data_IF_908049227198
#
_entry.id   IF_908049227198
#
_cell.length_a   1.000
_cell.length_b   1.000
_cell.length_c   1.000
_cell.angle_alpha   90.00
_cell.angle_beta   90.00
_cell.angle_gamma   90.00
#
_symmetry.space_group_name_H-M   'P 1'
#
loop_
_entity.id
_entity.type
_entity.pdbx_description
1 polymer ?
#
# COMPACT_ATOMS: atom_id res chain seq x y z
N UNK A 1 2.51 -25.26 59.36
CA UNK A 1 1.93 -25.17 57.85
C UNK A 1 1.08 -23.99 57.52
N UNK A 2 1.68 -23.58 56.73
CA UNK A 2 2.04 -22.23 55.88
C UNK A 2 2.22 -22.00 54.69
N UNK A 3 1.67 -22.00 53.15
CA UNK A 3 2.31 -22.22 51.87
C UNK A 3 2.19 -20.68 51.77
N UNK A 4 2.92 -19.54 51.20
CA UNK A 4 2.85 -18.82 50.73
C UNK A 4 3.86 -18.77 49.47
N UNK A 5 2.44 -18.82 48.21
CA UNK A 5 2.82 -18.92 46.87
C UNK A 5 3.68 -17.38 46.08
N UNK A 6 4.55 -17.92 46.00
CA UNK A 6 5.31 -16.69 45.05
C UNK A 6 4.40 -16.75 43.96
N UNK A 7 3.58 -15.48 43.69
CA UNK A 7 3.12 -15.51 42.57
C UNK A 7 4.84 -14.82 41.25
N UNK A 8 4.90 -15.53 40.70
CA UNK A 8 5.44 -15.62 39.33
C UNK A 8 4.42 -14.59 38.40
N UNK A 9 5.13 -13.23 38.70
CA UNK A 9 4.54 -12.39 37.28
C UNK A 9 5.05 -12.63 35.91
N UNK A 10 4.14 -13.14 34.96
CA UNK A 10 4.65 -12.94 32.96
C UNK A 10 4.40 -11.63 32.76
N UNK A 11 5.69 -12.06 31.90
CA UNK A 11 5.26 -10.60 30.94
C UNK A 11 5.58 -9.42 30.82
N UNK A 12 7.33 -9.06 31.24
CA UNK A 12 7.75 -8.05 31.17
C UNK A 12 8.66 -8.02 29.75
N UNK A 13 8.02 -8.14 28.37
CA UNK A 13 9.26 -7.85 27.36
C UNK A 13 8.65 -6.43 26.97
N UNK A 14 9.39 -5.74 27.98
CA UNK A 14 9.61 -4.72 27.33
C UNK A 14 10.38 -3.94 26.29
N UNK A 15 10.12 -4.32 25.07
CA UNK A 15 11.04 -3.64 24.11
C UNK A 15 11.62 -2.20 24.45
N UNK A 16 12.74 -1.73 24.72
CA UNK A 16 13.20 -0.50 24.83
C UNK A 16 13.25 0.04 23.33
N UNK A 17 12.82 -0.62 22.25
CA UNK A 17 13.43 -0.09 21.12
C UNK A 17 12.90 1.49 21.12
N UNK A 18 14.31 2.28 20.71
CA UNK A 18 13.95 3.96 20.22
C UNK A 18 14.01 3.56 18.77
N UNK A 19 12.69 4.93 18.21
CA UNK A 19 12.78 4.91 16.93
C UNK A 19 13.65 5.16 16.11
N UNK A 20 14.30 4.36 15.49
CA UNK A 20 15.38 4.95 13.89
C UNK A 20 15.29 5.83 13.74
N UNK A 21 16.65 7.23 13.96
CA UNK A 21 16.97 7.87 12.65
C UNK A 21 16.88 7.55 11.29
N UNK A 22 16.82 8.82 10.41
CA UNK A 22 17.47 8.46 9.08
C UNK A 22 18.43 7.67 8.51
N UNK A 23 19.75 7.45 9.41
CA UNK A 23 20.81 6.91 8.85
C UNK A 23 20.65 5.68 9.44
N UNK A 24 20.39 5.31 10.97
CA UNK A 24 19.95 3.66 11.34
C UNK A 24 18.77 3.22 10.54
N UNK A 25 17.69 3.60 10.35
CA UNK A 25 16.80 3.35 9.32
C UNK A 25 17.53 2.93 7.66
N UNK A 26 18.09 4.00 7.21
CA UNK A 26 18.85 3.77 6.30
C UNK A 26 19.81 2.03 6.02
N UNK A 27 20.81 2.01 7.18
CA UNK A 27 21.62 1.08 7.55
C UNK A 27 20.63 -0.39 7.58
N UNK A 28 19.59 -0.14 8.50
CA UNK A 28 18.80 -1.21 8.62
C UNK A 28 18.00 -1.91 7.01
N UNK A 29 18.12 -0.85 6.08
CA UNK A 29 17.31 -1.45 4.65
C UNK A 29 18.10 -1.45 3.72
N UNK A 30 19.32 -0.95 4.11
CA UNK A 30 20.80 -1.93 3.72
C UNK A 30 20.94 -3.17 3.77
N UNK A 31 20.57 -4.00 4.67
CA UNK A 31 20.96 -5.01 5.08
C UNK A 31 19.78 -5.97 4.80
N UNK A 32 18.75 -5.41 4.46
CA UNK A 32 17.24 -6.22 3.56
C UNK A 32 17.95 -6.86 2.26
N UNK A 33 17.57 -7.74 2.20
CA UNK A 33 18.05 -8.31 0.72
C UNK A 33 17.24 -7.42 -0.44
N UNK A 34 18.22 -7.41 -1.39
CA UNK A 34 17.28 -6.54 -2.49
C UNK A 34 16.43 -6.96 -2.91
N UNK A 35 16.67 -8.87 -3.71
CA UNK A 35 15.10 -9.42 -3.72
C UNK A 35 14.04 -9.01 -2.70
N UNK A 36 14.13 -9.08 -1.75
CA UNK A 36 12.60 -9.03 -0.68
C UNK A 36 12.60 -7.44 -1.00
N UNK A 37 13.05 -6.51 -0.92
CA UNK A 37 12.62 -5.37 -1.50
C UNK A 37 11.84 -4.98 -2.41
N UNK A 38 11.84 -5.94 -3.61
CA UNK A 38 11.41 -5.78 -4.92
C UNK A 38 9.72 -6.23 -4.70
N UNK A 39 9.49 -7.44 -4.04
CA UNK A 39 8.87 -8.19 -3.82
C UNK A 39 8.00 -7.23 -3.01
N UNK A 40 8.40 -6.63 -1.95
CA UNK A 40 7.47 -5.89 -1.07
C UNK A 40 7.01 -4.73 -1.75
N UNK A 41 7.48 -4.20 -3.30
CA UNK A 41 7.09 -3.79 -4.10
C UNK A 41 5.23 -3.89 -4.77
N UNK A 42 5.88 -5.00 -5.40
CA UNK A 42 4.46 -5.71 -6.09
C UNK A 42 3.99 -5.95 -4.97
N UNK A 43 3.57 -6.67 -3.19
CA UNK A 43 3.01 -6.69 -2.35
C UNK A 43 2.27 -5.22 -1.81
N UNK A 44 3.16 -4.13 -2.09
CA UNK A 44 2.03 -3.25 -2.00
C UNK A 44 1.49 -2.58 -2.75
N UNK A 45 1.56 -2.74 -4.43
CA UNK A 45 0.83 -2.66 -5.06
C UNK A 45 -0.51 -3.47 -4.39
N UNK A 46 -0.79 -4.44 -4.86
CA UNK A 46 -1.69 -5.29 -4.27
C UNK A 46 -2.63 -4.99 -2.78
N UNK A 47 -1.68 -4.92 -1.97
CA UNK A 47 -2.41 -4.55 -0.78
C UNK A 47 -3.15 -3.05 -1.05
N UNK A 48 -2.96 -2.50 -1.85
CA UNK A 48 -3.39 -1.18 -2.31
C UNK A 48 -4.66 -1.23 -3.24
N UNK A 49 -4.38 -2.51 -4.11
CA UNK A 49 -5.75 -2.77 -4.81
C UNK A 49 -6.91 -3.63 -3.90
N UNK A 50 -6.58 -4.23 -3.25
CA UNK A 50 -7.18 -5.04 -1.69
C UNK A 50 -7.68 -3.66 -1.17
N UNK A 51 -6.72 -2.85 -0.33
CA UNK A 51 -7.77 -1.67 0.24
C UNK A 51 -8.51 -0.61 -0.39
N UNK A 52 -8.11 -0.44 -1.97
CA UNK A 52 -9.61 0.02 -2.70
C UNK A 52 -10.34 -0.22 -2.76
N UNK A 53 -10.68 -1.80 -2.67
CA UNK A 53 -11.87 -2.54 -2.79
C UNK A 53 -12.34 -2.62 -1.71
N UNK A 54 -11.82 -2.69 -0.90
CA UNK A 54 -12.39 -2.65 0.88
C UNK A 54 -12.78 -1.26 0.70
N UNK A 55 -12.69 -0.45 0.50
CA UNK A 55 -12.98 1.04 0.70
C UNK A 55 -14.00 1.65 -0.02
N UNK A 56 -14.02 0.92 -1.69
CA UNK A 56 -14.96 0.86 -2.21
C UNK A 56 -16.73 0.70 -1.87
N UNK A 57 -16.24 -1.10 -1.10
CA UNK A 57 -17.92 -1.38 -0.49
C UNK A 57 -17.84 -0.79 0.74
N UNK A 58 -16.98 -0.91 1.51
CA UNK A 58 -17.46 -0.14 3.31
C UNK A 58 -17.64 1.08 3.36
N UNK A 59 -16.48 1.71 2.68
CA UNK A 59 -16.98 3.30 3.18
C UNK A 59 -18.09 3.98 2.51
N UNK A 60 -18.87 3.71 1.39
CA UNK A 60 -20.38 4.06 0.95
C UNK A 60 -21.78 3.75 2.15
N UNK A 61 -21.28 2.14 2.02
CA UNK A 61 -22.53 1.65 3.31
C UNK A 61 -22.37 2.46 4.78
N UNK A 62 -20.98 2.77 5.44
CA UNK A 62 -20.89 3.23 6.26
C UNK A 62 -21.43 4.71 6.96
N UNK A 63 -21.17 5.21 5.64
CA UNK A 63 -21.82 6.75 5.48
C UNK A 63 -23.26 7.00 5.76
N UNK A 64 -23.76 6.07 4.65
CA UNK A 64 -25.35 5.59 4.78
C UNK A 64 -25.69 5.09 5.79
N UNK A 65 -24.90 4.60 6.92
CA UNK A 65 -25.47 4.11 8.15
C UNK A 65 -25.23 5.49 9.06
N UNK A 66 -24.60 6.22 8.99
CA UNK A 66 -24.25 6.90 9.80
C UNK A 66 -25.30 8.41 9.51
N UNK A 67 -25.56 8.08 8.22
CA UNK A 67 -26.62 9.30 8.00
C UNK A 67 -27.99 8.88 8.30
N UNK A 68 -28.39 7.67 8.52
CA UNK A 68 -29.59 6.85 8.98
C UNK A 68 -29.68 7.18 10.34
N UNK A 69 -28.31 7.38 11.02
CA UNK A 69 -28.62 7.77 12.87
C UNK A 69 -28.46 8.94 13.09
N UNK A 70 -28.00 9.79 12.04
CA UNK A 70 -28.25 11.36 12.25
C UNK A 70 -27.74 12.03 13.71
N UNK A 71 -28.03 12.32 14.53
CA UNK A 71 -27.45 13.03 15.75
C UNK A 71 -27.12 11.91 16.60
N UNK A 72 -27.03 10.24 16.35
CA UNK A 72 -26.30 9.66 17.19
C UNK A 72 -25.01 9.72 17.48
N UNK A 73 -24.31 9.41 18.77
CA UNK A 73 -22.68 9.66 18.99
C UNK A 73 -22.13 8.59 17.95
N UNK A 74 -23.09 7.46 17.76
CA UNK A 74 -22.59 6.26 16.97
C UNK A 74 -22.36 6.83 15.28
N UNK A 75 -23.12 7.75 14.95
CA UNK A 75 -23.37 8.28 13.55
C UNK A 75 -22.25 8.88 13.59
N UNK A 76 -21.42 9.85 13.98
CA UNK A 76 -19.74 10.33 14.36
C UNK A 76 -18.91 9.33 13.66
N UNK A 77 -18.77 8.77 14.63
CA UNK A 77 -17.39 6.93 14.69
C UNK A 77 -17.72 6.21 13.22
N UNK A 78 -19.44 5.95 12.88
CA UNK A 78 -19.38 4.89 11.49
C UNK A 78 -19.34 6.33 10.37
N UNK A 79 -18.97 7.23 10.36
CA UNK A 79 -18.43 8.61 9.40
C UNK A 79 -17.03 8.77 9.55
N UNK A 80 -16.35 8.58 10.67
CA UNK A 80 -14.88 8.72 10.59
C UNK A 80 -14.01 7.46 10.34
N UNK A 81 -15.03 6.43 10.39
CA UNK A 81 -14.11 5.02 10.04
C UNK A 81 -14.61 4.92 8.44
N UNK A 82 -15.40 5.28 7.87
CA UNK A 82 -15.50 5.94 6.21
C UNK A 82 -14.63 6.57 5.98
N UNK A 83 -14.30 7.63 6.44
CA UNK A 83 -13.07 8.35 5.89
C UNK A 83 -11.82 8.15 6.31
N UNK A 84 -11.59 7.40 7.49
CA UNK A 84 -10.79 6.82 7.43
C UNK A 84 -10.26 5.58 6.64
N UNK A 85 -11.30 4.85 6.29
CA UNK A 85 -10.99 3.37 5.56
C UNK A 85 -10.86 4.30 3.81
N UNK A 86 -11.39 5.67 3.28
CA UNK A 86 -10.83 5.99 2.09
C UNK A 86 -9.44 6.41 2.44
N UNK A 87 -9.04 7.17 3.42
CA UNK A 87 -8.12 7.51 3.51
C UNK A 87 -7.13 6.77 3.58
N UNK A 88 -6.97 5.46 3.98
CA UNK A 88 -6.03 4.28 4.05
C UNK A 88 -5.80 3.72 2.50
N UNK A 89 -7.19 3.89 2.07
CA UNK A 89 -6.68 3.34 0.12
C UNK A 89 -6.17 4.16 -0.66
N UNK A 90 -6.17 5.90 -0.58
CA UNK A 90 -5.75 6.47 -1.39
C UNK A 90 -3.81 7.00 -0.80
N UNK A 91 -3.52 6.38 0.50
CA UNK A 91 -2.68 6.41 0.95
C UNK A 91 -1.65 5.36 0.56
N UNK A 92 -2.23 4.43 0.84
CA UNK A 92 -1.57 2.47 -0.32
C UNK A 92 -1.63 2.86 -1.75
N UNK A 93 -2.55 3.46 -2.32
CA UNK A 93 -2.24 3.56 -3.52
C UNK A 93 -1.26 4.65 -3.73
N UNK A 94 -0.70 6.00 -3.24
CA UNK A 94 0.18 6.79 -3.12
C UNK A 94 1.34 6.02 -3.16
N UNK A 95 1.71 4.97 -1.91
CA UNK A 95 2.76 4.29 -1.28
C UNK A 95 3.10 3.62 -2.90
N UNK A 96 2.30 3.13 -3.83
CA UNK A 96 2.99 2.30 -5.16
C UNK A 96 4.05 2.78 -6.01
N UNK A 97 3.43 4.49 -6.00
CA UNK A 97 4.62 5.49 -7.23
C UNK A 97 5.35 6.51 -6.36
N UNK A 98 5.10 6.39 -4.64
CA UNK A 98 6.00 7.24 -4.07
C UNK A 98 7.49 7.40 -4.13
N UNK A 99 7.65 8.69 -4.32
CA UNK A 99 9.24 8.74 -4.24
C UNK A 99 9.55 9.30 -2.86
N UNK A 100 8.90 9.55 -1.90
CA UNK A 100 9.36 9.65 -0.14
C UNK A 100 9.87 8.70 0.44
N UNK A 101 11.29 9.24 0.72
CA UNK A 101 12.32 7.98 1.56
C UNK A 101 12.85 6.89 0.62
N UNK A 102 14.02 6.28 1.02
CA UNK A 102 14.80 5.59 0.48
C UNK A 102 14.15 4.21 0.28
N UNK A 103 13.23 4.27 1.51
CA UNK A 103 12.92 2.80 2.22
C UNK A 103 11.42 2.44 2.04
N UNK A 104 11.19 3.18 1.11
CA UNK A 104 9.11 2.94 0.79
C UNK A 104 9.53 1.37 -0.20
N UNK A 105 8.47 1.09 -0.36
CA UNK A 105 8.11 -0.13 -0.96
C UNK A 105 7.66 0.28 -2.34
N UNK A 106 8.07 1.46 -2.71
CA UNK A 106 7.38 1.68 -4.35
C UNK A 106 8.25 1.39 -5.66
N UNK A 107 7.73 1.60 -6.65
CA UNK A 107 8.40 0.53 -8.03
C UNK A 107 9.22 1.87 -7.98
N UNK A 108 9.06 3.34 -7.47
CA UNK A 108 10.73 4.54 -7.52
C UNK A 108 11.51 3.63 -7.23
N UNK A 109 11.65 3.44 -5.74
CA UNK A 109 12.58 2.68 -4.98
C UNK A 109 12.97 1.27 -5.68
N UNK A 110 11.97 0.38 -6.31
CA UNK A 110 12.56 -0.67 -6.94
C UNK A 110 13.05 -0.86 -8.11
N UNK A 111 13.13 0.43 -8.93
CA UNK A 111 13.59 0.89 -9.70
C UNK A 111 14.84 1.65 -9.60
N UNK A 112 14.75 2.21 -8.38
CA UNK A 112 16.35 2.96 -8.36
C UNK A 112 17.48 1.59 -7.81
N UNK A 113 16.79 0.69 -6.97
CA UNK A 113 17.69 -0.37 -6.57
C UNK A 113 17.89 -1.61 -7.56
N UNK A 114 17.02 -1.69 -8.78
CA UNK A 114 17.94 -2.18 -10.16
C UNK A 114 18.85 -1.18 -10.76
N UNK A 115 18.39 0.28 -10.77
CA UNK A 115 19.86 0.93 -11.62
C UNK A 115 20.91 0.90 -10.40
N UNK A 116 21.06 0.75 -9.43
CA UNK A 116 22.07 0.62 -8.73
C UNK A 116 22.86 -0.83 -8.94
N UNK A 117 22.32 -1.80 -8.97
CA UNK A 117 22.49 -3.19 -9.87
C UNK A 117 23.64 -3.05 -10.87
N UNK A 118 22.28 -2.27 -12.02
CA UNK A 118 23.06 -1.88 -13.14
C UNK A 118 24.45 -1.11 -13.36
N UNK A 119 24.88 -0.60 -12.29
CA UNK A 119 25.95 0.06 -12.11
C UNK A 119 27.36 -0.48 -11.98
N UNK A 120 26.85 -2.01 -11.46
CA UNK A 120 27.98 -2.82 -10.74
C UNK A 120 28.48 -3.40 -12.76
N UNK A 121 29.95 -3.23 -13.19
CA UNK A 121 30.68 -3.53 -13.90
C UNK A 121 30.63 -4.80 -14.59
N UNK A 122 30.34 -5.84 -13.09
CA UNK A 122 30.32 -7.07 -13.02
C UNK A 122 28.63 -7.82 -13.64
N UNK A 123 28.01 -6.82 -13.65
CA UNK A 123 26.54 -6.79 -14.34
C UNK A 123 26.26 -7.07 -15.71
N UNK A 124 26.58 -8.53 -16.44
CA UNK A 124 26.25 -8.81 -18.31
C UNK A 124 27.22 -7.60 -18.92
N UNK A 125 27.10 -7.16 -19.95
CA UNK A 125 27.67 -6.57 -21.01
C UNK A 125 27.25 -5.19 -20.67
N UNK A 126 28.80 -4.47 -20.97
CA UNK A 126 27.69 -2.76 -21.35
C UNK A 126 26.89 -2.33 -22.09
N UNK A 127 26.37 -2.56 -23.02
CA UNK A 127 25.75 -2.87 -23.81
C UNK A 127 24.19 -3.22 -23.24
N UNK A 128 24.64 -4.62 -22.37
CA UNK A 128 23.21 -4.75 -22.18
C UNK A 128 22.29 -3.67 -20.54
N UNK A 129 23.44 -3.55 -20.08
CA UNK A 129 23.52 -2.84 -18.91
C UNK A 129 23.00 -1.34 -19.39
N UNK A 130 23.18 -0.88 -20.35
CA UNK A 130 22.82 0.53 -21.28
C UNK A 130 21.32 0.39 -21.40
N UNK A 131 21.08 -0.70 -22.29
CA UNK A 131 20.10 -0.96 -22.56
C UNK A 131 18.46 -1.34 -21.89
N UNK A 132 19.03 -1.89 -20.08
CA UNK A 132 18.50 -2.44 -19.14
C UNK A 132 18.46 -0.86 -18.30
N UNK A 133 19.25 -0.28 -18.24
CA UNK A 133 19.10 1.07 -17.71
C UNK A 133 17.99 2.62 -18.55
N UNK A 134 17.90 2.06 -19.76
CA UNK A 134 17.28 2.63 -20.62
C UNK A 134 15.74 2.46 -20.69
N UNK A 135 15.82 1.22 -20.53
CA UNK A 135 14.04 0.36 -20.12
C UNK A 135 13.97 0.95 -18.45
N UNK A 136 14.44 1.17 -17.77
CA UNK A 136 14.33 1.42 -16.32
C UNK A 136 13.73 2.71 -16.51
N UNK A 137 14.25 3.51 -17.02
CA UNK A 137 14.40 5.11 -17.46
C UNK A 137 12.67 5.33 -17.73
N UNK A 138 12.54 4.18 -18.88
CA UNK A 138 11.46 4.38 -19.65
C UNK A 138 10.25 3.90 -18.61
N UNK A 139 10.36 2.91 -17.94
CA UNK A 139 9.64 3.07 -16.92
C UNK A 139 8.79 3.75 -15.56
N UNK A 140 10.02 4.46 -15.48
CA UNK A 140 10.09 5.61 -14.16
C UNK A 140 9.08 6.81 -15.14
N UNK A 141 9.56 6.80 -16.32
CA UNK A 141 8.94 8.04 -16.96
C UNK A 141 7.57 7.84 -16.90
N UNK A 142 7.23 6.69 -17.85
CA UNK A 142 5.96 6.58 -18.11
C UNK A 142 4.60 6.70 -17.02
N UNK A 143 5.08 6.48 -15.65
CA UNK A 143 3.92 6.45 -14.53
C UNK A 143 4.30 7.52 -13.40
N UNK A 144 5.40 7.74 -13.31
CA UNK A 144 6.18 8.00 -12.19
C UNK A 144 6.17 9.72 -12.30
N UNK A 145 7.33 9.79 -13.52
CA UNK A 145 6.91 11.37 -13.86
C UNK A 145 6.07 12.30 -14.64
N UNK A 146 4.74 11.00 -15.70
CA UNK A 146 4.10 11.08 -16.20
C UNK A 146 3.08 11.42 -15.44
N UNK A 147 2.29 13.20 -14.84
CA UNK A 147 1.48 13.43 -13.74
C UNK A 147 0.06 13.36 -14.26
N UNK A 148 -0.44 12.01 -14.71
CA UNK A 148 -1.62 11.75 -15.23
C UNK A 148 -2.32 12.81 -13.99
N UNK A 149 -3.49 13.31 -14.55
CA UNK A 149 -4.89 13.58 -13.41
C UNK A 149 -5.00 12.57 -12.42
N UNK A 150 -5.18 11.74 -12.89
CA UNK A 150 -5.62 10.46 -11.79
C UNK A 150 -4.42 10.61 -10.67
N UNK A 151 -3.42 10.30 -11.07
CA UNK A 151 -1.93 10.20 -10.15
C UNK A 151 -1.72 11.74 -9.19
N UNK A 152 -2.29 12.68 -9.90
CA UNK A 152 -2.09 14.10 -9.25
C UNK A 152 -3.41 14.13 -8.72
N UNK A 153 -4.70 13.73 -8.67
CA UNK A 153 -5.51 13.79 -7.59
C UNK A 153 -5.14 12.74 -6.50
N UNK A 154 -4.51 11.46 -6.59
CA UNK A 154 -4.24 10.67 -5.67
C UNK A 154 -3.18 11.41 -4.77
N UNK A 155 -2.01 12.09 -5.66
CA UNK A 155 -1.31 13.05 -4.67
C UNK A 155 -1.78 13.86 -3.99
N UNK A 156 -2.53 14.72 -4.33
CA UNK A 156 -3.30 16.05 -3.84
C UNK A 156 -4.12 15.04 -2.54
N UNK A 157 -4.52 14.52 -2.57
CA UNK A 157 -5.80 13.77 -1.36
C UNK A 157 -3.99 12.97 -0.22
N UNK A 158 -3.81 12.69 -0.79
CA UNK A 158 -2.16 11.84 0.21
C UNK A 158 -1.53 13.27 1.03
N UNK A 159 -1.09 14.32 0.17
CA UNK A 159 -0.46 15.58 0.92
C UNK A 159 -1.53 16.31 1.41
N UNK A 160 -2.81 16.65 1.80
CA UNK A 160 -3.75 17.31 2.24
C UNK A 160 -3.89 16.27 3.50
N UNK A 161 -4.19 14.96 3.86
CA UNK A 161 -4.01 14.31 4.56
C UNK A 161 -2.96 14.10 5.60
N UNK A 162 -1.65 14.24 4.94
CA UNK A 162 -0.94 14.49 5.72
C UNK A 162 -0.36 15.59 6.41
N UNK A 163 -1.06 16.92 5.93
CA UNK A 163 -0.86 18.25 6.57
C UNK A 163 -2.58 18.57 7.33
N UNK A 164 -3.42 18.26 6.59
CA UNK A 164 -4.48 18.29 7.52
C UNK A 164 -5.63 17.69 7.00
N UNK A 165 -6.97 17.01 7.44
CA UNK A 165 -7.77 16.36 7.38
C UNK A 165 -9.15 16.89 6.93
N UNK A 166 -9.18 18.46 7.09
CA UNK A 166 -10.27 19.28 6.54
C UNK A 166 -10.63 19.38 5.31
N UNK A 167 -12.04 18.92 4.44
CA UNK A 167 -12.14 19.43 3.70
C UNK A 167 -13.11 20.60 3.34
N UNK A 168 -13.20 21.53 3.89
CA UNK A 168 -14.17 22.46 4.68
C UNK A 168 -13.96 23.61 3.47
N UNK A 169 -15.20 23.84 2.97
CA UNK A 169 -14.71 24.67 1.59
C UNK A 169 -14.53 26.48 2.11
N UNK A 170 -13.81 26.48 3.20
CA UNK A 170 -13.34 27.98 3.59
C UNK A 170 -11.87 27.34 3.68
N UNK A 171 -11.56 26.44 3.53
CA UNK A 171 -10.35 25.71 4.16
C UNK A 171 -9.66 25.39 2.46
N UNK A 172 -10.37 24.96 1.94
CA UNK A 172 -10.18 24.02 1.17
C UNK A 172 -11.16 23.85 -0.22
N UNK A 173 -11.26 24.67 -0.79
CA UNK A 173 -12.88 24.79 -2.06
C UNK A 173 -11.99 23.49 -3.03
N UNK A 174 -10.95 23.13 -3.20
CA UNK A 174 -10.96 22.19 -4.47
C UNK A 174 -11.18 20.85 -3.73
N UNK A 175 -10.87 20.37 -2.38
CA UNK A 175 -11.06 19.25 -2.19
C UNK A 175 -13.11 19.20 -1.84
N UNK A 176 -13.65 20.26 -1.95
CA UNK A 176 -15.30 20.31 -1.11
C UNK A 176 -15.81 20.14 -2.96
N UNK A 177 -15.23 20.26 -4.01
CA UNK A 177 -15.66 20.61 -5.22
C UNK A 177 -15.13 18.92 -6.18
N UNK A 178 -14.13 18.24 -5.67
CA UNK A 178 -13.26 17.02 -6.02
C UNK A 178 -12.62 15.89 -4.84
N UNK A 179 -14.35 15.68 -4.49
CA UNK A 179 -14.42 14.42 -2.80
C UNK A 179 -13.60 13.25 -3.60
N UNK A 180 -13.23 12.34 -3.03
CA UNK A 180 -12.62 11.17 -3.43
C UNK A 180 -13.28 10.27 -4.13
N UNK A 181 -12.55 9.90 -5.04
CA UNK A 181 -13.44 9.33 -6.49
C UNK A 181 -12.46 8.01 -6.64
N UNK A 182 -13.60 6.75 -5.98
CA UNK A 182 -12.73 5.58 -6.42
C UNK A 182 -12.42 5.32 -7.44
N UNK A 183 -12.84 5.51 -8.46
CA UNK A 183 -12.88 5.53 -9.86
C UNK A 183 -11.28 6.02 -10.52
N UNK A 184 -11.03 6.89 -9.67
CA UNK A 184 -9.86 8.00 -10.31
C UNK A 184 -8.74 7.17 -9.61
N UNK A 185 -8.84 6.85 -7.93
CA UNK A 185 -8.02 5.92 -7.93
C UNK A 185 -7.97 4.42 -8.57
N UNK A 186 -8.99 3.66 -8.61
CA UNK A 186 -8.58 2.66 -9.66
C UNK A 186 -8.07 3.02 -10.92
N UNK A 187 -8.70 4.05 -11.84
CA UNK A 187 -7.77 4.41 -12.92
C UNK A 187 -5.80 4.85 -12.62
N UNK A 188 -5.63 5.08 -11.39
CA UNK A 188 -4.85 5.37 -11.04
C UNK A 188 -3.09 4.18 -11.02
N UNK A 189 -4.48 3.17 -10.17
CA UNK A 189 -3.73 1.91 -10.12
C UNK A 189 -3.50 0.90 -11.18
N UNK A 190 -4.91 0.92 -12.03
CA UNK A 190 -4.52 0.72 -13.63
C UNK A 190 -3.21 0.98 -14.45
N UNK A 191 -3.17 2.56 -14.05
CA UNK A 191 -1.51 2.96 -14.43
C UNK A 191 -0.51 2.33 -14.49
N UNK A 192 -0.36 1.83 -13.16
CA UNK A 192 0.47 1.35 -12.05
C UNK A 192 0.71 -0.40 -12.67
N UNK A 193 -0.45 -0.82 -12.68
CA UNK A 193 -0.49 -2.04 -13.49
C UNK A 193 0.37 -2.26 -14.48
N UNK A 194 0.20 -1.45 -15.06
CA UNK A 194 1.35 -1.65 -16.61
C UNK A 194 2.76 -1.53 -16.31
N UNK A 195 3.05 -0.39 -15.61
CA UNK A 195 4.41 -0.22 -15.21
C UNK A 195 5.12 -1.29 -13.89
N UNK A 196 4.22 -2.02 -13.43
CA UNK A 196 4.17 -3.16 -12.59
C UNK A 196 4.65 -4.20 -13.37
N UNK A 197 4.03 -4.26 -14.79
CA UNK A 197 4.16 -5.40 -15.56
C UNK A 197 5.11 -5.37 -16.81
N UNK A 198 5.95 -4.19 -16.63
CA UNK A 198 6.68 -3.52 -17.43
C UNK A 198 8.54 -4.17 -16.61
N UNK A 199 8.15 -3.68 -15.19
CA UNK A 199 9.22 -4.19 -14.37
C UNK A 199 8.96 -5.87 -14.15
N UNK A 200 8.31 -6.57 -13.64
CA UNK A 200 8.40 -7.11 -14.02
C UNK A 200 9.15 -8.13 -15.15
N UNK A 201 8.46 -7.56 -16.50
CA UNK A 201 9.47 -8.08 -17.61
C UNK A 201 10.95 -8.16 -17.68
N UNK A 202 11.06 -6.60 -17.20
CA UNK A 202 13.00 -6.04 -16.95
C UNK A 202 12.91 -7.28 -16.21
N UNK A 203 12.43 -7.67 -15.17
CA UNK A 203 13.23 -8.92 -13.71
C UNK A 203 13.46 -9.90 -14.67
N UNK A 204 12.71 -10.47 -15.63
CA UNK A 204 12.79 -11.86 -16.30
C UNK A 204 13.32 -11.76 -17.20
N UNK A 205 13.57 -10.74 -18.05
CA UNK A 205 14.45 -10.74 -19.83
C UNK A 205 15.77 -10.36 -19.18
N UNK A 206 16.89 -9.88 -17.94
CA UNK A 206 17.84 -10.16 -17.82
C UNK A 206 18.31 -11.72 -16.57
N UNK A 207 18.90 -12.30 -17.20
CA UNK A 207 19.28 -13.37 -16.87
C UNK A 207 19.79 -13.04 -15.42
N UNK A 208 21.00 -11.96 -15.27
CA UNK A 208 21.73 -11.46 -14.29
C UNK A 208 20.90 -11.08 -13.09
N UNK A 209 19.79 -10.87 -13.42
CA UNK A 209 18.64 -10.44 -11.97
C UNK A 209 18.04 -12.19 -11.65
N UNK A 210 18.36 -13.23 -12.44
CA UNK A 210 17.96 -14.00 -11.24
C UNK A 210 18.15 -14.81 -10.35
N UNK A 211 19.16 -14.21 -9.84
CA UNK A 211 19.32 -14.66 -8.39
C UNK A 211 18.38 -13.40 -7.22
N UNK A 212 18.15 -12.30 -7.77
CA UNK A 212 17.33 -11.28 -7.12
C UNK A 212 16.10 -11.87 -6.97
N UNK A 213 15.49 -12.66 -8.11
CA UNK A 213 14.47 -13.10 -8.21
C UNK A 213 14.34 -14.28 -7.10
N UNK A 214 15.25 -15.22 -7.31
CA UNK A 214 15.23 -16.40 -6.21
C UNK A 214 14.98 -16.09 -4.61
N UNK A 215 15.97 -15.03 -4.43
CA UNK A 215 16.01 -14.42 -3.39
C UNK A 215 14.55 -13.74 -3.07
N UNK A 216 14.00 -13.22 -3.96
CA UNK A 216 12.75 -12.45 -3.89
C UNK A 216 11.64 -13.73 -3.74
N UNK A 217 11.87 -14.85 -3.71
CA UNK A 217 10.81 -16.24 -4.23
C UNK A 217 10.99 -16.85 -2.98
N UNK A 218 12.27 -16.41 -2.00
CA UNK A 218 12.96 -17.36 -0.88
C UNK A 218 12.10 -17.26 0.57
N UNK A 219 11.21 -18.18 0.85
CA UNK A 219 10.10 -18.25 2.08
C UNK A 219 11.30 -19.08 2.78
N UNK A 220 11.04 -18.16 4.18
CA UNK A 220 11.90 -18.32 5.39
C UNK A 220 10.64 -18.20 6.65
N UNK A 221 10.90 -19.00 8.04
CA UNK A 221 10.26 -18.53 9.03
C UNK A 221 9.78 -17.32 9.26
N UNK A 222 10.30 -15.86 8.75
CA UNK A 222 9.97 -14.68 9.18
C UNK A 222 9.63 -14.15 8.04
N UNK A 223 9.21 -14.49 7.39
CA UNK A 223 8.79 -13.87 5.91
C UNK A 223 7.19 -14.42 6.24
N UNK A 224 6.15 -13.52 6.39
CA UNK A 224 4.51 -13.37 5.91
C UNK A 224 3.92 -13.00 4.43
N UNK A 225 4.78 -14.07 3.70
CA UNK A 225 4.68 -13.87 1.66
C UNK A 225 3.17 -14.04 2.05
N UNK A 226 2.55 -13.32 1.33
CA UNK A 226 1.38 -13.69 0.23
C UNK A 226 2.17 -14.08 -1.15
N UNK A 227 1.83 -15.41 -1.13
CA UNK A 227 3.33 -16.31 -2.45
C UNK A 227 2.65 -15.98 -3.31
N UNK A 228 2.89 -14.97 -3.93
CA UNK A 228 2.55 -14.23 -5.35
C UNK A 228 3.83 -13.91 -6.27
N UNK A 229 3.76 -15.14 -7.11
CA UNK A 229 4.53 -15.05 -7.78
C UNK A 229 4.32 -13.42 -8.95
N UNK A 230 6.12 -12.99 -9.35
CA UNK A 230 6.32 -11.63 -9.78
C UNK A 230 5.54 -11.85 -11.20
N UNK A 231 4.99 -13.30 -11.54
CA UNK A 231 4.20 -13.65 -12.73
C UNK A 231 2.69 -13.21 -12.43
N UNK A 232 2.48 -13.90 -10.96
CA UNK A 232 1.32 -14.27 -10.49
C UNK A 232 0.86 -12.43 -10.73
N UNK A 233 1.38 -11.52 -9.83
CA UNK A 233 1.04 -10.68 -9.24
C UNK A 233 0.58 -9.58 -10.40
N UNK A 234 0.69 -9.57 -11.57
CA UNK A 234 0.44 -8.85 -12.75
C UNK A 234 -0.44 -9.17 -13.70
N UNK A 235 -0.35 -10.47 -14.04
CA UNK A 235 -1.06 -11.31 -14.52
C UNK A 235 -2.57 -11.18 -13.61
N UNK A 236 -3.05 -10.89 -12.96
CA UNK A 236 -4.29 -10.74 -12.22
C UNK A 236 -4.97 -9.36 -12.95
N UNK A 237 -6.05 -9.51 -13.56
CA UNK A 237 -7.07 -8.90 -13.54
C UNK A 237 -7.00 -7.47 -12.27
N UNK A 238 -7.15 -6.47 -12.55
CA UNK A 238 -6.93 -5.41 -11.43
C UNK A 238 -8.59 -5.72 -10.61
N UNK A 239 -9.43 -6.18 -11.28
CA UNK A 239 -11.06 -6.36 -10.73
C UNK A 239 -11.26 -7.60 -10.07
N UNK A 240 -10.24 -8.45 -10.76
CA UNK A 240 -10.14 -10.12 -9.57
C UNK A 240 -9.73 -9.62 -8.57
N UNK A 241 -8.45 -8.66 -7.89
CA UNK A 241 -7.80 -7.83 -6.73
C UNK A 241 -8.32 -7.29 -5.89
N UNK A 242 -9.43 -6.22 -6.35
CA UNK A 242 -10.61 -5.10 -6.38
C UNK A 242 -11.43 -6.46 -5.61
N UNK A 243 -11.67 -7.27 -6.23
CA UNK A 243 -13.15 -8.36 -5.81
C UNK A 243 -12.47 -9.19 -4.33
N UNK A 244 -11.36 -9.07 -4.03
CA UNK A 244 -11.00 -9.78 -2.71
C UNK A 244 -11.39 -8.52 -1.92
N UNK A 245 -10.60 -7.49 -1.57
CA UNK A 245 -11.12 -6.48 -0.86
C UNK A 245 -12.65 -5.85 -0.69
N UNK A 246 -13.29 -6.08 -1.72
CA UNK A 246 -14.82 -6.15 -1.89
C UNK A 246 -15.13 -7.35 -1.31
N UNK A 247 -14.94 -8.50 -1.33
CA UNK A 247 -15.63 -9.07 -0.85
C UNK A 247 -15.34 -9.50 1.06
N UNK A 248 -14.05 -8.71 1.23
CA UNK A 248 -13.76 -8.66 2.57
C UNK A 248 -14.34 -7.33 3.69
N UNK A 249 -14.82 -6.30 2.30
CA UNK A 249 -15.90 -5.64 3.42
C UNK A 249 -16.91 -5.75 3.50
N UNK A 250 -17.22 -6.81 1.88
CA UNK A 250 -19.02 -7.15 2.69
C UNK A 250 -19.01 -8.17 4.09
N UNK A 251 -17.54 -9.11 4.27
CA UNK A 251 -17.82 -9.79 5.31
C UNK A 251 -17.93 -8.87 6.74
N UNK A 252 -17.01 -7.68 6.69
CA UNK A 252 -16.92 -7.06 7.56
C UNK A 252 -18.14 -5.90 8.05
N UNK A 253 -18.80 -5.88 7.50
CA UNK A 253 -19.71 -4.70 7.02
C UNK A 253 -21.23 -6.10 7.57
N UNK A 254 -21.32 -7.14 7.29
CA UNK A 254 -21.86 -8.85 7.15
C UNK A 254 -21.87 -9.05 9.22
N UNK A 255 -20.82 -9.00 9.31
CA UNK A 255 -20.65 -9.07 10.91
C UNK A 255 -20.76 -7.82 11.56
N UNK A 256 -20.69 -6.78 11.42
CA UNK A 256 -20.53 -5.57 12.12
C UNK A 256 -21.60 -5.07 12.24
N UNK A 257 -22.39 -4.70 11.30
CA UNK A 257 -23.60 -3.84 10.82
C UNK A 257 -25.04 -4.42 11.87
N UNK A 258 -25.13 -5.64 12.20
CA UNK A 258 -26.24 -5.93 12.95
C UNK A 258 -26.42 -5.80 14.29
N UNK A 259 -24.83 -5.65 15.11
CA UNK A 259 -24.67 -4.91 16.10
C UNK A 259 -24.53 -3.37 16.42
N UNK A 260 -24.41 -2.80 15.05
CA UNK A 260 -24.96 -1.02 15.57
C UNK A 260 -26.17 -0.75 15.25
N UNK A 261 -26.65 -1.56 14.92
CA UNK A 261 -28.30 -1.35 14.52
C UNK A 261 -29.22 -1.71 15.48
N UNK A 262 -29.39 -2.80 16.20
CA UNK A 262 -29.63 -3.62 17.10
C UNK A 262 -30.27 -3.01 18.11
N UNK A 263 -30.29 -1.61 18.25
CA UNK A 263 -30.62 -0.88 20.12
C UNK A 263 -31.41 0.20 19.51
N UNK A 264 -31.72 0.83 18.61
CA UNK A 264 -32.65 2.02 18.15
C UNK A 264 -34.40 1.23 18.21
N UNK A 265 -34.39 0.00 18.73
CA UNK A 265 -36.04 -0.37 19.49
C UNK A 265 -36.16 -0.48 20.74
N UNK A 266 -35.30 -0.11 21.39
CA UNK A 266 -35.99 -0.36 23.26
C UNK A 266 -35.40 1.28 23.86
N UNK A 267 -36.16 2.32 23.53
CA UNK A 267 -36.46 3.81 24.22
C UNK A 267 -38.56 3.77 24.22
#
# INVERSE_FOLDING_TARGET
MGTDSAATQPGQSSSSAQPLDEEDLAQALAQVPVGERLEDAFSAYLLACISLGFAKTAAPQLRQRSAELGHHPLASALDHLAVSIAQKAVLDAAATYDQAGKGSSSLANALDLITGCLKDPTFGSAADREAARQLVAGIRNSVITIKSPEISAIRYWRNKWAGHRSVDPQVDPWAWEHPVDFAVIKNGLDQMRAAFREFALLLTQLPQLASLQEDARRVDDHTVRVGISLDGTTSWPIDSVLALGESQAQEFLDRTLPYLTSDSGRS
#
